data_IF_271536839491
#
_entry.id   IF_271536839491
#
_cell.length_a   1.000
_cell.length_b   1.000
_cell.length_c   1.000
_cell.angle_alpha   90.00
_cell.angle_beta   90.00
_cell.angle_gamma   90.00
#
_symmetry.space_group_name_H-M   'P 1'
#
loop_
_entity.id
_entity.type
_entity.pdbx_description
1 polymer ?
#
# COMPACT_ATOMS: atom_id res chain seq x y z
N UNK A 1 -1.88 -4.53 14.57
CA UNK A 1 -2.96 -4.62 15.03
C UNK A 1 -3.90 -4.48 15.86
N UNK A 2 -4.66 -3.77 16.56
CA UNK A 2 -4.83 -3.42 17.73
C UNK A 2 -6.39 -3.09 17.58
N UNK A 3 -7.60 -3.12 18.49
CA UNK A 3 -8.85 -2.59 18.68
C UNK A 3 -9.14 -0.67 19.16
N UNK A 4 -8.19 -0.32 19.16
CA UNK A 4 -8.09 1.08 20.07
C UNK A 4 -7.07 1.58 19.78
N UNK A 5 -7.07 2.94 19.45
CA UNK A 5 -5.91 3.86 19.26
C UNK A 5 -4.93 3.33 20.52
N UNK A 6 -5.45 4.01 21.99
CA UNK A 6 -4.65 3.23 23.29
C UNK A 6 -3.77 2.56 23.08
N UNK A 7 -3.95 0.85 22.02
CA UNK A 7 -3.42 0.04 22.47
C UNK A 7 -2.30 -0.34 21.49
N UNK A 8 -3.06 0.56 20.02
CA UNK A 8 -1.54 1.22 18.55
C UNK A 8 -0.47 1.75 19.90
N UNK A 9 -1.11 3.11 20.12
CA UNK A 9 -0.11 4.19 20.81
C UNK A 9 0.98 3.23 21.76
N UNK A 10 0.63 2.09 22.81
CA UNK A 10 0.75 1.37 23.74
C UNK A 10 1.96 0.89 23.01
N UNK A 11 1.32 0.16 21.64
CA UNK A 11 2.64 -1.01 21.18
C UNK A 11 3.28 0.15 20.43
N UNK A 12 3.50 1.03 19.94
CA UNK A 12 4.38 1.90 19.02
C UNK A 12 5.50 2.90 19.96
N UNK A 13 4.65 2.85 21.37
CA UNK A 13 5.94 3.26 22.54
C UNK A 13 6.80 2.27 23.15
N UNK A 14 6.51 0.70 23.06
CA UNK A 14 6.94 -0.48 23.17
C UNK A 14 8.10 -0.99 21.84
N UNK A 15 8.12 -0.54 20.63
CA UNK A 15 8.33 -0.76 19.53
C UNK A 15 9.44 0.28 19.04
N UNK A 16 8.83 1.80 18.98
CA UNK A 16 9.77 3.01 18.77
C UNK A 16 11.01 2.82 19.20
N UNK A 17 12.05 3.14 18.85
CA UNK A 17 13.36 3.74 19.00
C UNK A 17 14.36 3.20 18.05
N UNK A 18 15.81 3.57 17.80
CA UNK A 18 16.64 3.44 17.03
C UNK A 18 17.07 2.10 17.56
N UNK A 19 17.23 1.36 16.45
CA UNK A 19 18.38 -0.27 16.74
C UNK A 19 19.95 0.32 16.55
N UNK A 20 20.57 0.09 17.20
CA UNK A 20 22.26 0.71 17.05
C UNK A 20 23.47 0.26 15.63
N UNK A 21 22.81 -0.21 15.05
CA UNK A 21 23.19 -1.03 13.55
C UNK A 21 22.62 -0.06 12.22
N UNK A 22 21.14 0.39 12.74
CA UNK A 22 20.67 0.77 12.12
C UNK A 22 20.98 2.06 11.08
N UNK A 23 20.96 2.08 9.59
CA UNK A 23 21.58 2.78 8.72
C UNK A 23 21.06 4.22 8.51
N UNK A 24 19.75 4.27 8.89
CA UNK A 24 18.81 5.43 8.81
C UNK A 24 18.45 5.15 10.55
N UNK A 25 18.48 6.85 10.84
CA UNK A 25 18.02 7.38 11.93
C UNK A 25 16.90 8.05 11.88
N UNK A 26 15.96 7.45 12.84
CA UNK A 26 14.61 7.52 12.77
C UNK A 26 14.72 8.84 14.13
N UNK A 27 14.26 10.09 13.57
CA UNK A 27 13.67 11.43 14.89
C UNK A 27 12.89 10.86 16.29
N UNK A 28 13.29 10.82 17.57
CA UNK A 28 12.98 10.51 18.27
C UNK A 28 11.51 10.75 18.31
N UNK A 29 10.24 10.45 19.00
CA UNK A 29 8.88 11.41 19.12
C UNK A 29 8.99 12.48 20.26
N UNK A 30 7.99 13.38 20.51
CA UNK A 30 8.62 14.49 20.85
C UNK A 30 8.42 14.51 22.90
N UNK A 31 7.12 13.03 22.55
CA UNK A 31 6.78 12.27 23.77
C UNK A 31 5.88 11.02 23.32
N UNK A 32 5.54 10.04 24.29
CA UNK A 32 5.34 8.44 24.23
C UNK A 32 3.94 8.90 23.33
N UNK A 33 3.53 8.29 21.95
CA UNK A 33 2.15 7.74 21.74
C UNK A 33 1.43 7.84 22.36
N UNK A 34 1.38 6.92 23.86
CA UNK A 34 0.56 7.18 24.66
C UNK A 34 0.05 8.51 25.29
N UNK A 35 0.80 9.12 25.67
CA UNK A 35 0.53 10.61 26.12
C UNK A 35 -0.42 11.54 25.08
N UNK A 36 0.12 11.64 23.67
CA UNK A 36 -0.19 11.94 22.72
C UNK A 36 -1.90 11.74 22.19
N UNK A 37 -1.98 10.50 22.96
CA UNK A 37 -3.90 9.90 22.53
C UNK A 37 -4.34 11.29 23.93
N UNK A 38 -4.39 12.24 24.63
CA UNK A 38 -4.36 12.57 25.42
C UNK A 38 -4.73 14.28 25.27
N UNK A 39 -3.89 14.46 24.14
CA UNK A 39 -3.35 15.55 23.68
C UNK A 39 -4.84 16.19 22.59
N UNK A 40 -5.14 16.87 22.86
CA UNK A 40 -5.94 17.67 21.76
C UNK A 40 -5.21 18.25 20.49
N UNK A 41 -5.58 17.53 18.79
CA UNK A 41 -4.75 18.22 17.88
C UNK A 41 -4.79 19.66 17.48
N UNK A 42 -5.94 20.54 18.06
CA UNK A 42 -6.47 21.97 17.47
C UNK A 42 -7.05 21.32 16.18
N UNK A 43 -7.35 22.30 15.47
CA UNK A 43 -7.56 22.64 14.42
C UNK A 43 -7.27 22.28 13.14
N UNK A 44 -7.06 21.18 12.38
CA UNK A 44 -6.24 20.54 11.71
C UNK A 44 -7.06 20.76 9.96
N UNK A 45 -6.42 21.13 8.76
CA UNK A 45 -6.56 21.15 7.22
C UNK A 45 -6.50 20.02 7.18
N UNK A 46 -7.38 19.33 7.12
CA UNK A 46 -7.45 17.48 6.80
C UNK A 46 -7.97 17.76 5.02
N UNK A 47 -7.34 17.45 4.31
CA UNK A 47 -7.51 16.85 2.66
C UNK A 47 -8.44 15.86 2.85
N UNK A 48 -9.10 15.30 1.15
CA UNK A 48 -10.09 14.10 1.40
C UNK A 48 -10.03 14.37 -0.16
N UNK A 49 -9.95 12.92 -0.27
CA UNK A 49 -10.44 12.62 -2.28
C UNK A 49 -11.65 11.47 -2.10
N UNK A 50 -12.25 11.94 -3.11
CA UNK A 50 -13.14 10.82 -3.99
C UNK A 50 -12.82 10.09 -5.05
N UNK A 51 -11.44 10.87 -5.50
CA UNK A 51 -10.80 9.74 -6.70
C UNK A 51 -9.99 9.19 -6.13
N UNK A 52 -9.95 7.58 -6.34
CA UNK A 52 -9.03 6.78 -5.97
C UNK A 52 -6.97 7.15 -6.94
N UNK A 53 -7.58 7.34 -7.80
CA UNK A 53 -6.23 8.09 -8.55
C UNK A 53 -5.83 7.54 -9.42
N UNK A 54 -6.02 6.30 -9.73
CA UNK A 54 -5.95 5.36 -10.42
C UNK A 54 -7.06 4.87 -11.52
N UNK A 55 -7.68 5.32 -12.25
CA UNK A 55 -8.40 5.41 -13.22
C UNK A 55 -9.60 4.56 -12.82
N UNK A 56 -9.90 4.34 -11.50
CA UNK A 56 -11.07 3.68 -10.99
C UNK A 56 -12.31 4.79 -10.56
N UNK A 57 -13.32 3.83 -10.50
CA UNK A 57 -14.37 4.76 -9.84
C UNK A 57 -14.18 4.40 -8.21
N UNK A 58 -15.03 5.28 -7.45
CA UNK A 58 -14.61 4.87 -5.84
C UNK A 58 -16.07 4.32 -5.60
N UNK A 59 -16.08 2.69 -4.43
CA UNK A 59 -17.06 2.18 -4.72
C UNK A 59 -18.38 3.39 -3.83
N UNK A 60 -19.78 2.73 -4.15
CA UNK A 60 -20.23 3.33 -3.79
C UNK A 60 -21.04 3.80 -1.64
N UNK A 61 -20.10 2.33 -1.46
CA UNK A 61 -19.97 2.25 0.16
C UNK A 61 -18.94 3.47 0.95
N UNK A 62 -17.90 3.21 -0.41
CA UNK A 62 -16.74 4.19 0.25
C UNK A 62 -17.02 5.59 0.40
N UNK A 63 -17.59 5.83 -0.56
CA UNK A 63 -18.18 7.13 -1.12
C UNK A 63 -19.01 7.67 0.33
N UNK A 64 -20.25 6.55 0.80
CA UNK A 64 -20.77 6.97 2.11
C UNK A 64 -19.78 7.00 3.13
N UNK A 65 -19.15 6.46 3.21
CA UNK A 65 -17.90 6.56 4.32
C UNK A 65 -17.17 7.31 4.72
N UNK A 66 -16.71 7.85 3.26
CA UNK A 66 -16.13 8.77 3.40
C UNK A 66 -16.80 10.71 3.53
N UNK A 67 -17.92 10.24 2.71
CA UNK A 67 -18.68 11.45 3.37
C UNK A 67 -19.42 11.83 4.83
N UNK A 68 -19.53 10.22 5.05
CA UNK A 68 -20.09 10.50 6.60
C UNK A 68 -18.62 10.83 7.75
N UNK A 69 -17.49 10.72 7.57
CA UNK A 69 -16.18 10.92 8.09
C UNK A 69 -16.14 12.45 8.14
N UNK A 70 -15.81 13.11 6.65
CA UNK A 70 -15.82 14.46 6.69
C UNK A 70 -17.00 15.15 7.12
N UNK A 71 -17.70 14.58 7.33
CA UNK A 71 -19.24 15.71 8.38
C UNK A 71 -18.57 15.43 10.02
N UNK A 72 -18.55 14.27 9.86
CA UNK A 72 -17.95 14.43 11.35
C UNK A 72 -17.03 15.65 11.78
N UNK A 73 -16.02 15.43 10.64
CA UNK A 73 -13.98 15.80 11.30
C UNK A 73 -14.43 16.93 10.81
N UNK A 74 -15.20 17.93 10.22
CA UNK A 74 -15.99 18.93 10.12
C UNK A 74 -17.34 19.83 11.46
N UNK A 75 -17.83 18.79 11.74
CA UNK A 75 -18.39 19.25 13.28
C UNK A 75 -17.53 19.10 14.13
N UNK A 76 -16.32 18.66 14.34
CA UNK A 76 -15.37 18.51 15.50
C UNK A 76 -14.90 20.08 14.96
N UNK A 77 -14.78 20.92 13.83
CA UNK A 77 -14.17 22.00 14.15
C UNK A 77 -13.06 22.20 12.94
N UNK A 78 -12.88 20.62 12.44
CA UNK A 78 -11.40 20.68 11.31
C UNK A 78 -11.68 21.49 9.74
N UNK A 79 -10.93 21.76 9.24
CA UNK A 79 -10.93 22.33 7.76
C UNK A 79 -10.88 21.38 6.98
N UNK A 80 -11.91 20.99 5.93
CA UNK A 80 -11.69 19.96 4.94
C UNK A 80 -11.63 20.49 3.50
N UNK A 81 -11.01 19.78 2.83
CA UNK A 81 -10.78 20.34 1.78
C UNK A 81 -10.58 19.16 0.73
N UNK A 82 -11.88 19.26 -0.32
CA UNK A 82 -11.68 18.31 -1.24
C UNK A 82 -10.28 18.71 -2.15
N UNK A 83 -8.96 17.63 -2.33
CA UNK A 83 -8.62 17.06 -3.61
C UNK A 83 -8.32 15.89 -4.61
N UNK A 84 -8.27 17.13 -5.73
CA UNK A 84 -7.44 15.41 -6.60
C UNK A 84 -5.93 14.95 -6.40
N UNK A 85 -5.86 14.24 -6.21
CA UNK A 85 -4.72 12.94 -6.02
C UNK A 85 -4.08 13.22 -7.38
N UNK A 86 -2.59 13.62 -7.10
CA UNK A 86 -1.26 13.54 -8.18
C UNK A 86 -0.92 12.23 -8.69
N UNK A 87 -1.77 11.67 -8.99
CA UNK A 87 -0.95 10.08 -9.18
C UNK A 87 -1.45 10.23 -10.83
N UNK A 88 0.04 9.48 -11.39
CA UNK A 88 -0.01 9.65 -12.76
C UNK A 88 -0.02 7.67 -13.05
N UNK A 89 -0.71 7.04 -12.88
CA UNK A 89 -1.36 5.96 -12.75
C UNK A 89 -0.63 4.79 -13.79
N UNK A 90 0.02 5.09 -15.16
CA UNK A 90 0.44 3.59 -15.85
C UNK A 90 1.93 3.58 -15.56
N UNK A 91 2.77 4.96 -15.16
CA UNK A 91 4.30 4.72 -14.53
C UNK A 91 4.07 4.71 -13.01
N UNK A 92 3.23 4.80 -12.33
CA UNK A 92 3.39 4.31 -10.68
C UNK A 92 3.44 3.39 -11.05
N UNK A 93 2.20 2.68 -11.24
CA UNK A 93 1.67 1.12 -11.12
C UNK A 93 3.00 0.21 -11.66
N UNK A 94 3.48 0.24 -12.86
CA UNK A 94 4.63 -0.07 -13.82
C UNK A 94 6.14 0.08 -12.37
N UNK A 95 6.32 1.02 -12.31
CA UNK A 95 7.60 0.87 -11.08
C UNK A 95 7.20 0.25 -10.10
N UNK A 96 5.88 0.66 -9.33
CA UNK A 96 5.66 0.23 -7.85
C UNK A 96 5.78 -1.56 -8.12
N UNK A 97 4.75 -2.44 -9.24
CA UNK A 97 5.00 -3.62 -9.32
C UNK A 97 6.45 -3.83 -9.98
N UNK A 98 7.40 -2.81 -10.29
CA UNK A 98 8.76 -3.66 -10.74
C UNK A 98 9.62 -3.58 -9.38
N UNK A 99 9.35 -3.19 -8.30
CA UNK A 99 10.43 -3.12 -7.44
C UNK A 99 9.79 -3.48 -6.07
N UNK A 100 8.65 -4.24 -6.31
CA UNK A 100 8.05 -5.54 -5.74
C UNK A 100 8.24 -6.75 -6.74
N UNK A 101 8.20 -7.00 -7.60
CA UNK A 101 9.00 -7.97 -8.26
C UNK A 101 10.63 -8.02 -7.71
N UNK A 102 11.46 -7.16 -7.98
CA UNK A 102 12.70 -7.01 -7.22
C UNK A 102 13.08 -7.77 -6.26
N UNK A 103 12.20 -7.26 -4.89
CA UNK A 103 12.26 -7.50 -3.48
C UNK A 103 11.83 -8.79 -3.60
N UNK A 104 10.80 -9.06 -4.15
CA UNK A 104 10.74 -10.85 -4.04
C UNK A 104 11.66 -11.63 -4.55
N UNK A 105 12.03 -11.82 -5.75
CA UNK A 105 13.12 -12.12 -6.22
C UNK A 105 14.51 -12.05 -5.27
N UNK A 106 14.50 -11.22 -5.01
CA UNK A 106 15.66 -11.35 -3.32
C UNK A 106 15.70 -11.56 -2.68
N UNK A 107 14.08 -11.66 -1.96
CA UNK A 107 13.67 -12.35 -0.81
C UNK A 107 14.31 -14.01 -1.07
N UNK A 108 13.85 -14.37 -2.41
CA UNK A 108 13.94 -16.04 -2.55
C UNK A 108 15.45 -15.89 -2.87
N UNK A 109 16.41 -15.66 -3.48
CA UNK A 109 17.23 -15.61 -2.99
C UNK A 109 18.23 -15.50 -1.74
N UNK A 110 17.56 -14.97 -0.88
CA UNK A 110 18.29 -14.95 0.64
C UNK A 110 17.73 -16.21 1.81
N UNK A 111 17.22 -17.18 0.85
CA UNK A 111 16.44 -18.33 1.20
C UNK A 111 17.23 -19.16 1.77
N UNK A 112 18.61 -19.41 1.25
CA UNK A 112 19.23 -20.43 2.08
C UNK A 112 20.16 -19.63 3.14
N UNK A 113 20.29 -18.30 3.29
CA UNK A 113 20.35 -17.81 5.08
C UNK A 113 19.34 -17.80 5.66
N UNK A 114 18.05 -17.47 5.21
CA UNK A 114 16.61 -17.29 6.68
C UNK A 114 16.48 -18.67 6.75
N UNK A 115 16.31 -20.12 6.02
CA UNK A 115 15.62 -20.93 6.07
C UNK A 115 16.68 -21.87 5.82
N UNK A 116 17.74 -22.16 5.17
CA UNK A 116 18.69 -23.13 5.35
C UNK A 116 18.61 -24.17 3.80
N UNK A 117 17.81 -23.46 3.15
CA UNK A 117 17.57 -24.14 1.67
C UNK A 117 17.09 -23.52 0.62
N UNK A 118 17.41 -23.81 -0.71
CA UNK A 118 16.74 -22.61 -2.14
C UNK A 118 15.06 -22.53 -1.82
N UNK A 119 14.61 -22.04 -2.43
CA UNK A 119 13.29 -21.26 -2.24
C UNK A 119 12.71 -22.25 -3.89
N UNK A 120 11.59 -22.80 -3.80
CA UNK A 120 10.63 -23.53 -4.34
C UNK A 120 9.45 -22.95 -4.50
N UNK A 121 8.77 -23.41 -5.95
CA UNK A 121 7.68 -23.31 -6.28
C UNK A 121 6.69 -23.61 -5.64
N UNK A 122 6.49 -24.20 -4.33
CA UNK A 122 5.61 -24.90 -3.61
C UNK A 122 5.75 -24.16 -2.25
N UNK A 123 7.05 -23.31 -1.92
CA UNK A 123 7.20 -22.97 -0.94
C UNK A 123 6.12 -21.68 -0.61
N UNK A 124 5.90 -21.04 -2.01
CA UNK A 124 4.73 -19.52 -1.24
C UNK A 124 3.72 -19.87 -2.57
N UNK A 125 2.79 -19.15 -2.43
CA UNK A 125 1.97 -19.15 -3.50
C UNK A 125 2.13 -18.71 -5.16
N UNK A 126 1.47 -19.68 -5.91
CA UNK A 126 2.25 -19.41 -7.28
C UNK A 126 2.13 -17.49 -8.02
N UNK A 127 1.10 -17.01 -7.59
CA UNK A 127 1.29 -15.31 -7.69
C UNK A 127 2.87 -14.66 -7.21
N UNK A 128 2.95 -14.79 -6.11
CA UNK A 128 4.60 -15.24 -5.59
C UNK A 128 5.89 -15.35 -6.20
N UNK A 129 5.43 -16.49 -6.77
CA UNK A 129 6.49 -17.50 -7.89
C UNK A 129 6.57 -16.44 -8.77
N UNK A 130 5.43 -16.75 -9.71
CA UNK A 130 5.67 -15.52 -10.79
C UNK A 130 6.02 -14.16 -10.94
N UNK A 131 5.85 -13.32 -9.57
CA UNK A 131 6.69 -12.02 -9.17
C UNK A 131 8.06 -12.27 -8.86
N UNK A 132 8.52 -13.31 -7.94
CA UNK A 132 10.03 -13.53 -8.00
C UNK A 132 10.71 -13.80 -9.27
N UNK A 133 10.14 -14.86 -10.73
CA UNK A 133 10.55 -14.75 -11.57
C UNK A 133 10.34 -13.82 -12.76
N UNK A 134 9.63 -12.80 -12.38
CA UNK A 134 9.69 -11.40 -13.03
C UNK A 134 10.81 -10.52 -12.40
N UNK A 135 10.77 -10.57 -11.13
CA UNK A 135 12.43 -9.98 -10.50
C UNK A 135 13.62 -10.16 -10.95
N UNK A 136 13.47 -11.70 -10.96
CA UNK A 136 14.34 -12.11 -11.28
C UNK A 136 15.61 -11.73 -13.06
N UNK A 137 14.43 -11.93 -13.82
CA UNK A 137 13.79 -11.26 -15.44
C UNK A 137 14.58 -9.45 -15.48
N UNK A 138 14.67 -9.01 -14.83
CA UNK A 138 14.60 -8.00 -14.64
C UNK A 138 16.19 -7.61 -14.49
N UNK A 139 16.45 -6.58 -15.39
CA UNK A 139 18.17 -5.48 -15.16
C UNK A 139 18.05 -5.01 -13.97
N UNK A 140 19.47 -4.83 -13.42
CA UNK A 140 19.89 -3.59 -12.39
C UNK A 140 19.47 -2.26 -13.07
N UNK A 141 19.33 -2.14 -14.10
CA UNK A 141 19.26 -0.91 -14.87
C UNK A 141 17.84 -0.38 -14.94
N UNK A 142 17.04 -1.20 -15.13
CA UNK A 142 14.99 -1.30 -14.71
C UNK A 142 15.00 -1.21 -13.80
N UNK A 143 15.63 -1.87 -12.68
CA UNK A 143 15.38 -1.73 -10.91
C UNK A 143 15.79 -0.44 -10.56
N UNK A 144 17.11 -0.24 -10.94
CA UNK A 144 16.79 1.08 -10.72
C UNK A 144 16.18 2.65 -11.32
N UNK A 145 15.95 2.75 -12.83
CA UNK A 145 15.09 3.44 -12.97
C UNK A 145 13.87 3.28 -12.18
N UNK A 146 12.92 2.19 -11.39
CA UNK A 146 11.98 1.99 -11.27
C UNK A 146 12.19 2.80 -9.77
N UNK A 147 13.21 2.83 -8.84
CA UNK A 147 13.53 3.43 -8.10
C UNK A 147 13.75 4.62 -8.03
N UNK A 148 14.10 4.93 -8.91
CA UNK A 148 14.28 6.92 -9.24
C UNK A 148 13.17 7.35 -9.53
N UNK A 149 12.37 6.79 -10.51
CA UNK A 149 10.55 7.45 -10.62
C UNK A 149 10.09 7.19 -9.07
N UNK A 150 9.87 6.28 -8.41
CA UNK A 150 9.02 6.49 -6.94
C UNK A 150 9.53 7.09 -6.41
N UNK A 151 10.95 7.69 -6.31
CA UNK A 151 11.82 8.63 -5.41
C UNK A 151 10.90 9.99 -5.70
N UNK A 152 11.29 10.31 -7.08
CA UNK A 152 10.44 11.68 -8.04
C UNK A 152 9.47 11.82 -7.50
N UNK A 153 8.14 10.95 -7.53
CA UNK A 153 6.98 10.68 -7.31
C UNK A 153 6.92 11.20 -5.96
N UNK A 154 7.78 10.21 -4.66
CA UNK A 154 7.58 10.79 -3.36
C UNK A 154 7.85 12.07 -3.29
N UNK A 155 8.57 12.58 -3.77
CA UNK A 155 9.25 14.19 -3.44
C UNK A 155 8.20 15.10 -4.30
N UNK A 156 7.33 14.88 -5.19
CA UNK A 156 6.16 15.71 -5.33
C UNK A 156 5.49 15.21 -4.91
N UNK A 157 4.88 14.24 -4.08
CA UNK A 157 3.90 13.88 -3.64
C UNK A 157 3.56 14.82 -1.88
N UNK A 158 5.42 15.07 -1.43
CA UNK A 158 5.58 15.49 0.10
C UNK A 158 5.53 17.11 -0.52
N UNK A 159 6.08 17.71 -1.43
CA UNK A 159 5.79 19.16 -1.94
C UNK A 159 4.17 19.18 -2.07
N UNK A 160 3.00 18.33 -2.34
CA UNK A 160 1.85 18.80 -2.65
C UNK A 160 1.14 18.46 -1.61
N UNK A 161 1.50 17.59 -0.52
CA UNK A 161 0.97 17.50 0.78
C UNK A 161 1.13 18.30 1.61
N UNK A 162 2.57 19.19 1.51
CA UNK A 162 2.72 20.15 2.36
C UNK A 162 1.38 21.08 2.61
N UNK A 163 0.56 21.21 1.91
CA UNK A 163 -0.60 22.01 1.76
C UNK A 163 -1.48 21.71 3.55
N UNK A 164 -1.37 20.86 3.53
CA UNK A 164 -2.50 20.23 4.38
C UNK A 164 -2.04 19.11 5.77
N UNK A 165 -2.33 18.71 6.63
CA UNK A 165 -1.78 18.22 7.96
C UNK A 165 -1.90 17.15 7.83
N UNK A 166 -3.56 16.74 7.53
CA UNK A 166 -3.48 14.68 7.31
C UNK A 166 -4.77 14.70 5.83
N UNK A 167 -4.21 13.82 4.85
CA UNK A 167 -4.90 12.92 4.08
C UNK A 167 -6.00 11.72 4.80
N UNK A 168 -6.69 12.15 3.74
CA UNK A 168 -8.01 11.16 4.53
C UNK A 168 -8.40 10.27 3.15
N UNK A 169 -8.48 8.91 3.26
CA UNK A 169 -8.76 8.54 2.38
C UNK A 169 -9.83 6.73 2.67
N UNK A 170 -10.73 6.61 2.00
CA UNK A 170 -10.47 5.02 2.44
C UNK A 170 -9.25 4.09 2.42
N UNK A 171 -9.25 3.58 3.38
CA UNK A 171 -8.19 2.20 3.51
C UNK A 171 -8.00 1.40 2.08
N UNK A 172 -9.32 0.65 1.79
CA UNK A 172 -9.48 -0.12 0.42
C UNK A 172 -10.08 0.39 -0.37
N UNK A 173 -10.19 -0.20 -2.14
CA UNK A 173 -11.06 0.41 -2.87
C UNK A 173 -12.26 -0.12 -3.05
N UNK A 174 -12.85 -1.06 -2.15
CA UNK A 174 -14.27 -1.87 -2.34
C UNK A 174 -14.66 -2.21 -0.78
N UNK A 175 -15.45 -2.31 -0.67
CA UNK A 175 -15.96 -3.00 0.65
C UNK A 175 -15.17 -4.62 1.03
N UNK A 176 -14.99 -5.18 2.41
CA UNK A 176 -14.10 -6.55 2.29
C UNK A 176 -15.01 -7.91 1.93
N UNK A 177 -13.90 -8.23 0.94
CA UNK A 177 -14.08 -9.44 -0.02
C UNK A 177 -14.15 -10.69 0.45
N UNK A 178 -16.16 -11.63 0.30
CA UNK A 178 -15.76 -12.58 0.61
C UNK A 178 -14.16 -13.46 0.84
N UNK A 179 -14.21 -14.54 1.35
CA UNK A 179 -12.88 -15.51 1.63
C UNK A 179 -13.41 -15.89 0.28
N UNK A 180 -12.19 -16.01 -0.15
CA UNK A 180 -11.55 -16.73 -1.85
C UNK A 180 -12.07 -15.56 -2.71
N UNK A 181 -12.24 -14.87 -2.50
CA UNK A 181 -12.61 -13.92 -3.70
C UNK A 181 -11.40 -13.76 -4.56
N UNK A 182 -10.19 -13.65 -4.04
CA UNK A 182 -8.86 -13.75 -4.84
C UNK A 182 -7.99 -14.76 -5.41
N UNK A 183 -9.16 -16.19 -5.27
CA UNK A 183 -8.71 -17.26 -6.11
C UNK A 183 -8.61 -17.59 -7.29
N UNK A 184 -7.35 -17.82 -7.64
CA UNK A 184 -6.96 -17.91 -9.23
C UNK A 184 -8.20 -19.12 -9.53
N UNK A 185 -8.56 -19.10 -10.77
CA UNK A 185 -9.38 -20.00 -11.39
C UNK A 185 -8.08 -21.20 -12.06
N UNK A 186 -8.92 -22.07 -11.84
CA UNK A 186 -7.93 -23.47 -13.08
C UNK A 186 -7.31 -22.69 -14.55
N UNK A 187 -7.94 -21.98 -15.35
CA UNK A 187 -7.31 -21.46 -16.34
C UNK A 187 -6.24 -20.62 -16.10
N UNK A 188 -6.60 -19.63 -14.65
CA UNK A 188 -5.05 -18.68 -14.41
C UNK A 188 -3.99 -19.34 -13.69
N UNK A 189 -4.72 -20.41 -13.29
CA UNK A 189 -3.32 -21.06 -12.27
C UNK A 189 -2.75 -21.98 -13.55
N UNK A 190 -3.31 -22.27 -14.52
CA UNK A 190 -2.65 -23.21 -15.09
C UNK A 190 -1.60 -22.05 -16.57
N UNK A 191 -2.37 -21.17 -16.86
CA UNK A 191 -1.58 -19.62 -17.23
C UNK A 191 -0.19 -19.42 -16.79
N UNK A 192 -0.38 -19.15 -15.31
CA UNK A 192 1.18 -18.54 -14.45
C UNK A 192 2.10 -19.58 -14.45
N UNK A 193 1.10 -21.24 -14.14
CA UNK A 193 2.11 -21.91 -14.35
C UNK A 193 3.17 -22.13 -15.41
N UNK A 194 2.53 -22.15 -16.64
CA UNK A 194 3.16 -21.73 -18.43
C UNK A 194 4.13 -20.60 -17.75
N UNK A 195 3.88 -19.00 -17.58
CA UNK A 195 4.51 -18.06 -17.47
C UNK A 195 6.01 -18.55 -16.79
N UNK A 196 5.93 -19.83 -15.39
CA UNK A 196 7.55 -20.21 -15.00
C UNK A 196 7.98 -20.60 -15.62
N UNK A 197 7.79 -21.23 -16.59
CA UNK A 197 8.73 -21.69 -17.44
C UNK A 197 9.59 -21.12 -18.90
N UNK A 198 8.67 -19.81 -19.16
CA UNK A 198 9.47 -19.19 -19.94
C UNK A 198 10.68 -18.52 -19.79
N UNK A 199 11.53 -18.47 -20.69
CA UNK A 199 12.94 -17.68 -20.66
C UNK A 199 12.98 -16.34 -20.33
N UNK A 200 13.72 -15.95 -19.31
CA UNK A 200 13.45 -14.39 -18.98
C UNK A 200 13.58 -13.62 -19.92
N UNK A 201 13.79 -13.73 -21.32
CA UNK A 201 13.27 -12.21 -22.08
C UNK A 201 11.78 -12.04 -22.47
N UNK A 202 11.26 -14.12 -22.55
CA UNK A 202 9.83 -13.94 -22.88
C UNK A 202 8.72 -13.54 -21.86
N UNK A 203 9.34 -13.66 -21.24
CA UNK A 203 8.53 -13.45 -19.50
C UNK A 203 8.61 -11.76 -19.38
N UNK A 204 9.50 -11.20 -19.79
CA UNK A 204 9.92 -9.57 -19.67
C UNK A 204 8.98 -9.54 -20.89
N UNK A 205 8.72 -9.78 -22.12
CA UNK A 205 7.61 -9.84 -22.65
C UNK A 205 5.84 -9.53 -22.82
N UNK A 206 6.19 -9.96 -21.38
CA UNK A 206 5.21 -10.54 -20.99
C UNK A 206 4.33 -9.68 -19.86
N UNK A 207 5.01 -8.61 -19.59
CA UNK A 207 5.27 -7.89 -18.38
C UNK A 207 4.04 -6.76 -17.91
N UNK A 208 3.55 -6.25 -19.23
CA UNK A 208 2.27 -5.81 -19.33
C UNK A 208 0.49 -6.53 -18.67
N UNK A 209 0.32 -7.69 -19.97
CA UNK A 209 -0.25 -8.92 -19.13
C UNK A 209 -0.13 -9.49 -17.45
N UNK A 210 1.12 -9.54 -16.86
CA UNK A 210 1.25 -9.75 -16.02
C UNK A 210 0.61 -8.87 -15.08
N UNK A 211 1.57 -7.59 -15.24
CA UNK A 211 0.95 -6.36 -14.29
C UNK A 211 -0.14 -6.21 -14.57
N UNK A 212 -1.14 -6.37 -15.85
CA UNK A 212 -3.00 -6.15 -15.51
C UNK A 212 -3.50 -7.41 -14.80
N UNK A 213 -2.94 -8.71 -14.69
CA UNK A 213 -3.18 -9.72 -13.94
C UNK A 213 -3.46 -9.55 -12.28
N UNK A 214 -2.87 -8.21 -11.59
CA UNK A 214 -3.01 -8.16 -10.80
C UNK A 214 -3.69 -6.75 -10.43
N UNK A 215 -3.89 -6.53 -11.84
CA UNK A 215 -5.06 -5.20 -11.45
C UNK A 215 -6.30 -4.96 -10.69
N UNK A 216 -7.06 -6.03 -10.13
CA UNK A 216 -7.75 -6.30 -9.05
C UNK A 216 -7.04 -6.23 -7.54
N UNK A 217 -5.93 -6.26 -7.87
CA UNK A 217 -4.95 -6.35 -6.33
C UNK A 217 -4.85 -4.47 -6.06
N UNK A 218 -4.43 -3.83 -7.02
CA UNK A 218 -4.24 -2.49 -7.65
C UNK A 218 -5.96 -2.29 -7.01
N UNK A 219 -7.07 -2.19 -7.37
CA UNK A 219 -8.26 -1.86 -7.75
C UNK A 219 -8.98 -2.15 -6.43
N UNK A 220 -8.59 -2.81 -5.42
CA UNK A 220 -9.04 -3.23 -4.00
C UNK A 220 -7.81 -2.52 -3.12
N UNK A 221 -6.63 -1.72 -3.18
CA UNK A 221 -5.99 -1.18 -2.35
C UNK A 221 -5.38 -0.38 -2.74
N UNK A 222 -5.88 1.19 -3.77
CA UNK A 222 -5.76 1.72 -4.57
C UNK A 222 -4.71 2.64 -3.39
N UNK A 223 -4.97 2.97 -2.33
CA UNK A 223 -4.84 4.01 -1.70
C UNK A 223 -3.34 3.66 -0.80
N UNK A 224 -3.28 2.38 -0.33
CA UNK A 224 -2.13 1.97 1.18
C UNK A 224 -0.59 2.08 0.39
N UNK A 225 -0.72 1.58 -0.88
CA UNK A 225 0.84 1.81 -1.77
C UNK A 225 1.35 3.10 -1.63
N UNK A 226 0.65 4.22 -1.63
CA UNK A 226 1.14 5.52 -1.55
C UNK A 226 2.19 5.96 -0.18
N UNK A 227 1.57 5.51 0.53
CA UNK A 227 2.60 5.68 2.28
C UNK A 227 4.15 4.58 2.31
N UNK A 228 3.94 3.26 1.31
CA UNK A 228 4.83 2.68 1.27
C UNK A 228 5.91 3.34 0.34
N UNK A 229 5.62 4.74 -0.03
CA UNK A 229 6.68 4.77 -1.43
C UNK A 229 7.21 6.25 -0.72
N UNK A 230 6.47 6.96 -0.18
CA UNK A 230 6.23 8.08 0.56
C UNK A 230 7.28 8.06 1.86
N UNK A 231 7.22 7.20 2.21
CA UNK A 231 7.22 7.39 3.81
C UNK A 231 6.60 7.70 5.22
N UNK A 232 5.11 8.58 4.71
CA UNK A 232 4.55 8.98 5.75
C UNK A 232 3.69 8.06 6.44
N UNK A 233 3.77 8.58 7.71
CA UNK A 233 2.88 7.42 8.68
C UNK A 233 1.24 7.71 8.15
N UNK A 234 0.77 6.00 8.16
CA UNK A 234 -0.90 6.03 8.09
C UNK A 234 -1.55 5.49 9.19
N UNK A 235 -2.22 5.30 9.26
CA UNK A 235 -3.24 4.49 10.35
C UNK A 235 -4.37 4.37 9.69
N UNK A 236 -5.25 3.31 9.55
CA UNK A 236 -6.66 2.75 9.23
C UNK A 236 -7.32 2.78 10.49
N UNK A 237 -8.26 3.62 10.23
CA UNK A 237 -9.77 3.65 11.39
C UNK A 237 -11.04 3.37 10.84
N UNK A 238 -11.71 1.99 11.86
CA UNK A 238 -12.91 1.69 11.68
C UNK A 238 -14.01 2.68 11.85
N UNK A 239 -13.77 3.47 10.92
CA UNK A 239 -14.92 4.42 11.18
C UNK A 239 -16.30 4.67 10.44
N UNK A 240 -16.87 3.39 9.79
CA UNK A 240 -17.94 2.76 8.86
C UNK A 240 -18.13 1.89 8.85
N UNK A 241 -19.36 1.21 8.95
CA UNK A 241 -20.02 0.03 8.59
C UNK A 241 -20.66 -0.14 7.62
N UNK A 242 -20.93 -0.93 6.85
CA UNK A 242 -21.50 -1.73 6.05
C UNK A 242 -23.38 -1.80 6.62
N UNK A 243 -24.34 -1.92 5.64
CA UNK A 243 -25.68 -2.24 5.79
C UNK A 243 -25.33 -4.34 7.09
N UNK A 244 -24.44 -5.18 6.37
CA UNK A 244 -24.12 -6.16 6.66
C UNK A 244 -23.30 -5.91 8.24
N UNK A 245 -23.07 -5.00 8.67
CA UNK A 245 -22.20 -4.66 9.67
C UNK A 245 -20.41 -5.10 9.52
N UNK A 246 -20.29 -4.67 8.39
CA UNK A 246 -18.81 -4.79 7.93
C UNK A 246 -18.03 -3.93 8.06
N UNK A 247 -16.69 -3.60 8.81
CA UNK A 247 -16.05 -2.46 9.10
C UNK A 247 -15.73 -1.69 7.62
N UNK A 248 -15.34 -0.54 7.76
CA UNK A 248 -14.68 0.09 6.34
C UNK A 248 -13.85 1.06 7.07
N UNK A 249 -12.42 0.86 6.97
CA UNK A 249 -11.60 1.98 7.14
C UNK A 249 -11.22 3.01 6.80
N UNK A 250 -11.19 4.03 7.38
CA UNK A 250 -10.77 4.98 6.47
C UNK A 250 -9.06 5.42 7.02
N UNK A 251 -8.17 5.69 5.90
CA UNK A 251 -6.80 5.86 5.85
C UNK A 251 -6.45 7.38 6.32
#
# INVERSE_FOLDING_TARGET
>A
VSRTDRDTAAMLDAICGDYPQQLMKLQAPVRPYLDETRQEPGRLRIAFSFDPGLGKALHAENRKALEATTRALAALGHELMEVKLPLPPATFVASYASLIAADVAGTMRLAPVLVGREARSDDVELATWVLAKMGEAQSGGEVATALWTMQTFSRQWLAWSAGFDVLLTPTVGVPPLPIGAHKLTTMQRQGMKLLTSLPAAALLSQRDKIIEAFDPVFESSPYTMIANVTGQPSMSLPLHWTDDGLPMGML
#
